data_IF_786786851479
#
_entry.id   IF_786786851479
#
_cell.length_a   1.000
_cell.length_b   1.000
_cell.length_c   1.000
_cell.angle_alpha   90.00
_cell.angle_beta   90.00
_cell.angle_gamma   90.00
#
_symmetry.space_group_name_H-M   'P 1'
#
loop_
_entity.id
_entity.type
_entity.pdbx_description
1 polymer ?
#
# COMPACT_ATOMS: atom_id res chain seq x y z
N UNK A 1 -9.06 -21.87 4.69
CA UNK A 1 -8.68 -20.32 5.42
C UNK A 1 -8.31 -19.43 4.46
N UNK A 2 -9.26 -18.62 5.33
CA UNK A 2 -8.94 -17.33 4.72
C UNK A 2 -8.16 -16.55 5.82
N UNK A 3 -6.95 -16.21 5.21
CA UNK A 3 -6.20 -15.36 5.54
C UNK A 3 -6.98 -13.85 5.78
N UNK A 4 -7.33 -13.61 7.02
CA UNK A 4 -7.67 -12.20 7.41
C UNK A 4 -6.12 -11.67 7.04
N UNK A 5 -6.17 -10.41 6.40
CA UNK A 5 -5.91 -9.45 6.68
C UNK A 5 -6.05 -8.45 8.16
N UNK A 6 -4.96 -9.40 9.10
CA UNK A 6 -4.71 -8.23 10.55
C UNK A 6 -4.62 -6.77 10.31
N UNK A 7 -5.86 -6.19 11.05
CA UNK A 7 -5.14 -4.68 10.61
C UNK A 7 -4.34 -4.46 11.53
N UNK A 8 -3.55 -4.12 11.73
CA UNK A 8 -2.41 -3.78 12.52
C UNK A 8 -2.48 -2.77 12.91
N UNK A 9 -3.43 -1.98 13.69
CA UNK A 9 -4.09 -0.47 14.09
C UNK A 9 -2.25 -0.60 15.39
N UNK A 10 -1.16 -0.35 14.66
CA UNK A 10 -0.02 0.24 15.56
C UNK A 10 -0.60 1.33 16.40
N UNK A 11 -0.77 1.62 17.58
CA UNK A 11 -1.53 2.41 18.64
C UNK A 11 -1.14 3.72 17.64
N UNK A 12 -2.72 4.77 17.47
CA UNK A 12 -2.96 5.53 17.38
C UNK A 12 -2.55 6.00 15.23
N UNK A 13 -2.07 5.33 14.86
CA UNK A 13 -1.33 5.55 13.24
C UNK A 13 -1.70 4.54 12.55
N UNK A 14 -2.23 4.60 11.16
CA UNK A 14 -2.66 4.03 10.25
C UNK A 14 -1.35 4.11 9.23
N UNK A 15 -0.55 2.69 9.52
CA UNK A 15 0.81 2.45 8.49
C UNK A 15 -0.03 3.19 6.88
N UNK A 16 -0.82 2.38 6.19
CA UNK A 16 -1.70 2.69 5.12
C UNK A 16 -1.95 3.68 5.38
N UNK A 17 -2.20 4.97 4.30
CA UNK A 17 -2.92 6.18 4.30
C UNK A 17 -4.30 5.84 2.72
N UNK A 18 -3.65 5.10 2.15
CA UNK A 18 -5.45 4.80 1.47
C UNK A 18 -4.90 2.94 0.77
N UNK A 19 -6.00 2.37 0.55
CA UNK A 19 -5.71 0.70 0.05
C UNK A 19 -6.81 1.23 -1.19
N UNK A 20 -6.82 0.16 -2.07
CA UNK A 20 -7.26 0.35 -3.19
C UNK A 20 -7.34 -1.17 -3.49
N UNK A 21 -8.34 -1.32 -4.21
CA UNK A 21 -8.28 -2.57 -4.74
C UNK A 21 -8.47 -2.91 -6.46
N UNK A 22 -8.00 -3.08 -7.34
CA UNK A 22 -7.82 -3.17 -8.73
C UNK A 22 -8.60 -4.83 -9.43
N UNK A 23 -9.45 -4.66 -9.82
CA UNK A 23 -9.89 -6.19 -10.47
C UNK A 23 -8.79 -6.03 -11.62
N UNK A 24 -8.74 -7.78 -12.22
CA UNK A 24 -8.67 -8.15 -13.07
C UNK A 24 -8.18 -7.43 -14.76
N UNK A 25 -9.54 -6.88 -15.06
CA UNK A 25 -9.75 -5.77 -15.91
C UNK A 25 -9.07 -4.82 -15.79
N UNK A 26 -8.51 -3.98 -14.71
CA UNK A 26 -7.91 -2.90 -14.54
C UNK A 26 -9.04 -1.72 -13.71
N UNK A 27 -10.03 -2.43 -13.28
CA UNK A 27 -11.22 -1.24 -12.72
C UNK A 27 -10.81 -1.32 -11.43
N UNK A 28 -11.41 -0.21 -10.53
CA UNK A 28 -11.28 0.32 -9.27
C UNK A 28 -12.75 -0.18 -8.88
N UNK A 29 -12.29 -1.30 -7.70
CA UNK A 29 -12.88 -2.16 -7.08
C UNK A 29 -13.74 -0.80 -5.70
N UNK A 30 -12.42 -0.85 -5.00
CA UNK A 30 -12.37 -0.41 -3.69
C UNK A 30 -11.59 0.44 -3.72
N UNK A 31 -11.35 1.76 -2.48
CA UNK A 31 -11.14 2.58 -1.97
C UNK A 31 -11.30 3.15 -0.89
N UNK A 32 -10.24 3.63 -0.19
CA UNK A 32 -10.16 4.27 1.42
C UNK A 32 -10.25 5.27 1.48
N UNK A 33 -9.65 5.79 0.61
CA UNK A 33 -9.37 7.64 0.13
C UNK A 33 -10.36 8.43 0.21
N UNK A 34 -10.38 9.14 0.72
CA UNK A 34 -11.49 10.58 1.04
C UNK A 34 -12.19 11.29 -0.30
N UNK A 35 -12.03 10.98 -1.53
CA UNK A 35 -12.39 11.39 -2.84
C UNK A 35 -11.29 10.40 -3.66
N UNK A 36 -11.88 10.04 -5.13
CA UNK A 36 -11.17 10.20 -6.27
C UNK A 36 -10.20 10.93 -6.56
N UNK A 37 -8.94 11.01 -6.79
CA UNK A 37 -8.22 12.04 -7.21
C UNK A 37 -8.36 12.33 -8.49
N UNK A 38 -8.42 13.47 -8.72
CA UNK A 38 -8.74 14.56 -9.73
C UNK A 38 -8.11 14.50 -11.16
N UNK A 39 -7.09 13.65 -10.92
CA UNK A 39 -6.39 12.91 -12.26
C UNK A 39 -7.07 11.44 -12.70
N UNK A 40 -7.37 11.31 -13.54
CA UNK A 40 -7.85 10.13 -14.66
C UNK A 40 -6.12 9.36 -14.36
N UNK A 41 -6.28 8.20 -12.95
CA UNK A 41 -5.49 7.37 -12.96
C UNK A 41 -5.49 6.13 -13.57
N UNK A 42 -4.49 5.53 -14.71
CA UNK A 42 -4.61 4.50 -15.33
C UNK A 42 -4.65 3.12 -14.22
N UNK A 43 -5.00 2.73 -14.05
CA UNK A 43 -5.13 1.65 -12.57
C UNK A 43 -4.54 0.41 -13.40
N UNK A 44 -4.57 0.10 -15.06
CA UNK A 44 -4.77 -1.32 -15.34
C UNK A 44 -2.90 -1.14 -15.04
N UNK A 45 -2.07 -0.21 -15.71
CA UNK A 45 -0.26 0.30 -15.28
C UNK A 45 0.00 -0.21 -13.91
N UNK A 46 -0.81 -0.79 -13.34
CA UNK A 46 -0.47 -1.20 -11.69
C UNK A 46 -0.65 -2.67 -11.63
N UNK A 47 -0.89 -3.41 -12.45
CA UNK A 47 -1.25 -4.99 -12.66
C UNK A 47 0.15 -5.56 -13.06
N UNK A 48 0.46 -6.79 -11.84
CA UNK A 48 1.08 -7.46 -12.38
C UNK A 48 1.22 -8.71 -11.76
N UNK A 49 0.57 -9.25 -12.90
CA UNK A 49 -0.06 -10.40 -12.36
C UNK A 49 1.13 -12.16 -12.61
N UNK A 50 1.92 -11.60 -13.09
CA UNK A 50 3.68 -12.61 -13.04
C UNK A 50 4.20 -12.84 -11.54
N UNK A 51 3.86 -11.75 -10.65
CA UNK A 51 4.55 -11.51 -9.48
C UNK A 51 3.96 -12.36 -8.37
N UNK A 52 4.87 -13.04 -7.85
CA UNK A 52 4.28 -13.42 -6.21
C UNK A 52 4.59 -12.93 -5.36
N UNK A 53 4.10 -12.10 -4.93
CA UNK A 53 4.14 -11.37 -3.59
C UNK A 53 4.03 -10.59 -3.25
N UNK A 54 3.83 -9.19 -2.51
CA UNK A 54 4.25 -8.37 -2.28
C UNK A 54 5.71 -7.10 -2.88
N UNK A 55 4.95 -6.14 -3.77
CA UNK A 55 6.28 -5.35 -4.40
C UNK A 55 6.06 -3.92 -3.24
N UNK A 56 7.82 -3.49 -3.29
CA UNK A 56 7.25 -2.08 -2.94
C UNK A 56 7.93 -1.07 -4.29
N UNK A 57 6.76 -0.45 -4.71
CA UNK A 57 6.67 0.76 -6.00
C UNK A 57 7.33 1.74 -5.33
N UNK A 58 8.55 2.36 -5.81
CA UNK A 58 9.05 3.96 -5.31
C UNK A 58 9.10 4.54 -6.63
N UNK A 59 8.42 4.58 -7.68
CA UNK A 59 8.43 6.00 -8.52
C UNK A 59 7.44 6.35 -9.44
N UNK A 60 6.59 7.43 -8.19
CA UNK A 60 6.31 8.52 -8.73
C UNK A 60 6.69 9.64 -8.30
N UNK A 61 6.99 10.64 -8.74
CA UNK A 61 7.62 11.99 -8.33
C UNK A 61 6.87 12.48 -6.99
N UNK A 62 5.30 12.32 -7.21
CA UNK A 62 4.92 12.66 -5.26
C UNK A 62 4.30 11.70 -4.83
N UNK A 63 4.42 9.86 -4.99
CA UNK A 63 4.32 9.40 -3.99
C UNK A 63 5.03 8.20 -2.96
N UNK A 64 5.44 8.58 -2.48
CA UNK A 64 6.74 7.98 -1.28
C UNK A 64 7.02 6.58 -1.41
N UNK A 65 5.73 5.79 -1.06
CA UNK A 65 5.96 4.39 -1.31
C UNK A 65 4.61 3.52 -1.34
N UNK A 66 4.85 2.94 -2.44
CA UNK A 66 2.98 2.08 -2.78
C UNK A 66 3.42 0.40 -2.51
N UNK A 67 2.92 -0.24 -1.97
CA UNK A 67 2.78 -1.45 -1.92
C UNK A 67 1.77 -1.88 -2.83
N UNK A 68 2.44 -3.08 -3.78
CA UNK A 68 1.78 -3.80 -4.74
C UNK A 68 1.68 -5.34 -4.01
N UNK A 69 0.01 -5.84 -4.23
CA UNK A 69 0.32 -7.07 -4.14
C UNK A 69 -0.68 -7.98 -4.99
N UNK A 70 -0.25 -9.06 -5.68
CA UNK A 70 -1.23 -9.64 -6.71
C UNK A 70 -2.74 -10.46 -5.92
N UNK A 71 -3.78 -10.51 -5.88
CA UNK A 71 -4.47 -11.29 -5.33
C UNK A 71 -4.87 -12.39 -6.23
N UNK A 72 -4.95 -13.71 -5.88
CA UNK A 72 -4.78 -14.70 -6.22
C UNK A 72 -6.39 -15.50 -5.64
N UNK A 73 -7.16 -16.21 -6.44
CA UNK A 73 -8.27 -16.80 -5.46
C UNK A 73 -8.29 -18.52 -6.67
N UNK A 74 -7.88 -18.91 -5.60
CA UNK A 74 -8.00 -20.40 -6.43
C UNK A 74 -6.87 -20.52 -7.54
N UNK A 75 -5.26 -20.14 -7.13
CA UNK A 75 -4.51 -20.25 -8.22
C UNK A 75 -4.85 -18.98 -9.34
N UNK A 76 -6.10 -18.39 -9.60
CA UNK A 76 -5.86 -17.62 -10.79
C UNK A 76 -6.17 -15.75 -10.21
N UNK A 77 -5.06 -15.30 -11.08
CA UNK A 77 -5.28 -14.04 -10.48
C UNK A 77 -6.79 -13.72 -10.72
N UNK A 78 -6.85 -12.38 -9.48
CA UNK A 78 -7.95 -11.78 -9.63
C UNK A 78 -8.15 -9.97 -9.36
N UNK A 79 -6.82 -9.90 -9.23
CA UNK A 79 -7.01 -8.43 -9.21
C UNK A 79 -5.88 -8.22 -8.26
N UNK A 80 -5.23 -6.75 -8.28
CA UNK A 80 -4.27 -6.12 -7.04
C UNK A 80 -4.69 -5.45 -5.97
N UNK A 81 -4.05 -5.74 -5.32
CA UNK A 81 -4.33 -4.81 -3.90
C UNK A 81 -3.04 -3.69 -4.15
N UNK A 82 -3.39 -2.40 -3.85
CA UNK A 82 -2.61 -1.40 -3.73
C UNK A 82 -2.61 -0.58 -2.67
N UNK A 83 -1.43 -0.23 -1.91
CA UNK A 83 -1.27 0.55 -0.81
C UNK A 83 -0.24 1.32 -0.31
N UNK A 84 -0.84 2.81 0.07
CA UNK A 84 0.29 3.83 0.18
C UNK A 84 0.40 3.61 1.12
N UNK A 85 1.89 3.64 1.18
CA UNK A 85 2.29 3.86 2.98
C UNK A 85 2.91 5.39 3.37
N UNK A 86 2.44 5.81 4.29
CA UNK A 86 3.43 6.79 4.38
C UNK A 86 4.40 7.05 5.41
N UNK A 87 5.15 7.39 4.66
CA UNK A 87 6.62 8.10 5.30
C UNK A 87 6.83 8.30 6.77
N UNK A 88 5.96 9.18 7.17
CA UNK A 88 6.07 9.67 8.65
C UNK A 88 5.53 7.82 9.31
N UNK A 89 4.83 7.29 8.92
CA UNK A 89 4.33 5.84 9.62
C UNK A 89 5.32 4.94 9.71
N UNK A 90 6.64 5.07 8.38
CA UNK A 90 7.48 3.67 8.33
C UNK A 90 8.51 4.82 9.20
N UNK A 91 8.83 6.38 9.13
CA UNK A 91 10.18 6.97 9.94
C UNK A 91 9.61 7.13 11.49
N UNK A 92 8.34 7.13 11.97
CA UNK A 92 8.20 6.65 13.01
C UNK A 92 8.31 5.37 13.70
N UNK A 93 7.89 4.52 13.24
CA UNK A 93 7.96 3.30 13.44
C UNK A 93 9.67 2.56 13.41
N UNK A 94 10.49 3.09 12.33
CA UNK A 94 12.30 3.15 12.61
C UNK A 94 12.63 3.48 13.67
N UNK A 95 12.36 4.93 14.23
CA UNK A 95 12.35 5.57 15.44
C UNK A 95 12.17 4.85 16.48
N UNK A 96 11.00 4.13 16.74
CA UNK A 96 10.74 3.24 17.88
C UNK A 96 11.58 2.30 17.76
N UNK A 97 12.47 1.64 17.03
CA UNK A 97 13.06 0.44 16.80
C UNK A 97 14.67 0.41 17.29
N UNK A 98 15.11 2.17 17.27
CA UNK A 98 16.23 2.49 17.43
C UNK A 98 16.24 3.88 18.45
N UNK A 99 16.96 4.02 19.60
CA UNK A 99 17.15 5.17 20.26
C UNK A 99 17.55 6.11 19.38
N UNK A 100 18.65 6.16 18.51
CA UNK A 100 20.24 6.86 18.04
C UNK A 100 19.03 7.83 16.81
N UNK A 101 17.82 6.65 16.53
CA UNK A 101 16.93 7.75 15.08
C UNK A 101 16.22 8.46 15.09
N UNK A 102 15.52 8.66 17.02
CA UNK A 102 14.45 9.31 17.74
C UNK A 102 15.40 10.93 17.37
N UNK A 103 16.62 11.27 17.69
CA UNK A 103 17.49 12.27 17.83
C UNK A 103 17.81 13.43 16.58
N UNK A 104 17.43 12.12 15.12
CA UNK A 104 17.73 12.72 13.81
C UNK A 104 16.56 13.27 13.07
N UNK A 105 15.14 13.02 13.70
CA UNK A 105 13.88 13.15 13.27
C UNK A 105 13.19 14.32 13.60
N UNK A 106 13.32 14.04 15.53
CA UNK A 106 13.49 16.07 15.71
C UNK A 106 14.10 17.17 16.30
N UNK A 107 15.12 16.97 15.55
CA UNK A 107 15.79 18.27 15.39
C UNK A 107 15.85 19.00 13.71
#
# INVERSE_FOLDING_TARGET
MISAVEEQHQKGHAIFSRIVFITEQGELLADTGAAPATAQIDWAAFLTPETQGAQLLSDLEDIPFLVSLPYFFKGKFKGQLLAWVSLQSIARHLASLDPVLQDAIYS
#
